data_IF_647317175871
#
_entry.id   IF_647317175871
#
_cell.length_a   1.000
_cell.length_b   1.000
_cell.length_c   1.000
_cell.angle_alpha   90.00
_cell.angle_beta   90.00
_cell.angle_gamma   90.00
#
_symmetry.space_group_name_H-M   'P 1'
#
loop_
_entity.id
_entity.type
_entity.pdbx_description
1 polymer ?
#
# COMPACT_ATOMS: atom_id res chain seq x y z
N UNK A 1 -25.38 -9.43 22.59
CA UNK A 1 -25.72 -9.47 20.97
C UNK A 1 -24.55 -9.30 20.32
N UNK A 2 -23.75 -10.14 19.38
CA UNK A 2 -22.46 -9.48 18.32
C UNK A 2 -22.87 -8.43 18.09
N UNK A 3 -22.03 -7.47 17.68
CA UNK A 3 -21.90 -5.71 16.55
C UNK A 3 -21.53 -6.06 15.78
N UNK A 4 -22.92 -5.90 14.54
CA UNK A 4 -22.27 -6.00 13.05
C UNK A 4 -21.40 -4.72 12.70
N UNK A 5 -20.48 -5.39 11.90
CA UNK A 5 -19.66 -4.23 11.31
C UNK A 5 -19.22 -4.09 10.19
N UNK A 6 -18.95 -2.86 9.09
CA UNK A 6 -18.93 -2.85 8.19
C UNK A 6 -17.56 -2.59 7.95
N UNK A 7 -17.18 -3.26 7.22
CA UNK A 7 -15.41 -3.21 6.48
C UNK A 7 -15.37 -2.50 5.37
N UNK A 8 -14.56 -1.48 4.72
CA UNK A 8 -14.52 -0.90 3.85
C UNK A 8 -13.28 0.21 3.37
N UNK A 9 -12.79 -0.35 1.87
CA UNK A 9 -11.26 -0.10 1.69
C UNK A 9 -12.21 1.26 0.89
N UNK A 10 -11.50 2.26 1.17
CA UNK A 10 -11.47 3.21 0.07
C UNK A 10 -10.70 3.78 -0.61
N UNK A 11 -10.67 3.70 -1.70
CA UNK A 11 -9.80 3.81 -2.89
C UNK A 11 -10.26 5.44 -3.61
N UNK A 12 -9.39 5.86 -4.16
CA UNK A 12 -9.51 6.97 -5.50
C UNK A 12 -11.43 7.38 -5.80
N UNK A 13 -11.64 6.22 -6.93
CA UNK A 13 -13.10 6.54 -7.46
C UNK A 13 -13.96 5.16 -6.89
N UNK A 14 -13.51 3.96 -5.87
CA UNK A 14 -13.90 3.07 -5.86
C UNK A 14 -13.56 2.69 -3.78
N UNK A 15 -15.14 2.08 -3.96
CA UNK A 15 -15.00 1.55 -2.71
C UNK A 15 -15.32 0.16 -2.67
N UNK A 16 -14.61 -0.64 -1.87
CA UNK A 16 -14.36 -2.10 -1.41
C UNK A 16 -15.32 -2.37 -0.13
N UNK A 17 -16.64 -2.87 0.15
CA UNK A 17 -16.89 -3.26 1.29
C UNK A 17 -17.10 -4.58 1.79
N UNK A 18 -17.94 -4.96 2.94
CA UNK A 18 -17.84 -6.49 3.43
C UNK A 18 -18.66 -6.37 4.62
N UNK A 19 -19.65 -7.16 4.94
CA UNK A 19 -20.14 -7.06 6.61
C UNK A 19 -19.62 -8.23 6.90
N UNK A 20 -18.71 -8.00 8.44
CA UNK A 20 -19.08 -9.12 9.85
C UNK A 20 -19.71 -9.02 10.80
N UNK A 21 -19.20 -9.58 12.04
CA UNK A 21 -19.66 -9.46 13.44
C UNK A 21 -18.40 -9.94 13.91
N UNK A 22 -19.08 -9.48 15.35
CA UNK A 22 -17.93 -8.96 16.28
C UNK A 22 -17.43 -10.32 17.07
N UNK A 23 -18.44 -11.54 16.25
CA UNK A 23 -18.08 -12.63 16.46
C UNK A 23 -17.67 -13.62 15.98
N UNK A 24 -17.43 -13.43 14.87
CA UNK A 24 -17.00 -14.25 14.14
C UNK A 24 -15.83 -13.18 12.86
N UNK A 25 -14.66 -14.46 12.33
CA UNK A 25 -14.01 -13.85 11.35
C UNK A 25 -14.55 -14.23 9.86
N UNK A 26 -16.01 -14.51 9.71
CA UNK A 26 -16.94 -14.51 8.44
C UNK A 26 -16.83 -13.34 7.76
N UNK A 27 -16.34 -12.97 6.65
CA UNK A 27 -16.71 -12.13 5.92
C UNK A 27 -17.75 -12.10 4.92
N UNK A 28 -18.85 -11.43 4.65
CA UNK A 28 -20.23 -11.67 3.63
C UNK A 28 -20.30 -10.18 3.32
N UNK A 29 -21.36 -10.00 2.11
CA UNK A 29 -21.65 -9.21 1.18
C UNK A 29 -20.87 -8.61 0.54
N UNK A 30 -19.59 -9.22 -0.07
CA UNK A 30 -17.92 -8.64 -0.08
C UNK A 30 -18.56 -7.99 -2.03
N UNK A 31 -18.50 -6.84 -2.23
CA UNK A 31 -19.03 -5.90 -3.27
C UNK A 31 -17.77 -4.53 -3.10
N UNK A 32 -17.86 -4.14 -5.02
CA UNK A 32 -17.33 -3.29 -5.00
C UNK A 32 -17.82 -2.18 -5.87
N UNK A 33 -18.61 -0.98 -5.51
CA UNK A 33 -19.02 0.24 -5.98
C UNK A 33 -18.37 1.81 -6.31
N UNK A 34 -18.58 1.74 -7.19
CA UNK A 34 -17.89 3.41 -7.79
C UNK A 34 -18.65 4.37 -7.31
N UNK A 35 -17.93 5.81 -7.09
CA UNK A 35 -18.81 6.85 -6.43
C UNK A 35 -17.53 7.90 -7.35
N UNK A 36 -18.48 9.06 -7.48
CA UNK A 36 -18.41 10.06 -8.36
C UNK A 36 -17.74 10.95 -7.46
N UNK A 37 -18.53 11.89 -6.88
CA UNK A 37 -17.91 12.62 -5.43
C UNK A 37 -17.90 12.64 -4.20
N UNK A 38 -17.91 13.35 -2.88
CA UNK A 38 -18.07 12.68 -1.71
C UNK A 38 -19.42 12.90 -1.49
N UNK A 39 -20.08 13.59 -2.08
CA UNK A 39 -21.45 13.65 -1.55
C UNK A 39 -22.46 12.39 -2.32
N UNK A 40 -22.17 11.87 -2.83
CA UNK A 40 -22.05 10.11 -3.61
C UNK A 40 -21.66 9.26 -2.45
N UNK A 41 -20.38 9.58 -2.18
CA UNK A 41 -19.72 8.19 -1.13
C UNK A 41 -20.51 8.55 0.19
N UNK A 42 -20.58 9.68 0.93
CA UNK A 42 -21.81 9.42 1.92
C UNK A 42 -22.70 8.88 1.58
N UNK A 43 -23.48 9.05 0.74
CA UNK A 43 -24.91 8.65 0.68
C UNK A 43 -24.84 7.41 0.69
N UNK A 44 -23.82 6.81 0.20
CA UNK A 44 -23.61 5.15 -0.37
C UNK A 44 -22.94 4.61 0.98
N UNK A 45 -22.36 5.15 1.88
CA UNK A 45 -21.88 5.16 3.03
C UNK A 45 -23.09 5.05 4.08
N UNK A 46 -24.14 6.02 3.97
CA UNK A 46 -25.12 6.47 4.64
C UNK A 46 -26.20 4.81 4.51
N UNK A 47 -26.06 4.42 2.99
CA UNK A 47 -27.18 3.15 3.10
C UNK A 47 -26.63 2.07 3.21
N UNK A 48 -25.53 1.73 3.45
CA UNK A 48 -24.57 0.44 3.79
C UNK A 48 -24.71 0.38 5.16
N UNK A 49 -24.67 1.66 5.87
CA UNK A 49 -25.07 1.82 7.74
C UNK A 49 -26.55 1.04 8.01
N UNK A 50 -26.89 1.84 7.62
CA UNK A 50 -28.87 1.89 7.53
C UNK A 50 -29.21 0.50 7.20
N UNK A 51 -29.14 0.19 5.78
CA UNK A 51 -29.27 -1.23 5.32
C UNK A 51 -29.24 -2.76 6.60
N UNK A 52 -28.14 -2.24 6.80
CA UNK A 52 -27.43 -3.12 7.48
C UNK A 52 -27.58 -3.80 8.35
N UNK A 53 -27.84 -2.31 9.58
CA UNK A 53 -27.98 -2.14 10.83
C UNK A 53 -26.33 -2.63 11.63
N UNK A 54 -25.64 -1.64 10.81
CA UNK A 54 -23.99 -1.48 11.32
C UNK A 54 -23.85 -0.46 12.38
N UNK A 55 -23.54 -1.38 13.74
CA UNK A 55 -22.83 -0.88 14.73
C UNK A 55 -21.55 -0.38 14.56
N UNK A 56 -20.67 -1.08 14.25
CA UNK A 56 -19.27 -0.56 13.84
C UNK A 56 -18.83 -0.32 12.49
N UNK A 57 -17.92 0.36 12.25
CA UNK A 57 -17.01 0.81 11.39
C UNK A 57 -15.98 1.19 11.44
N UNK A 58 -14.97 -0.13 10.21
CA UNK A 58 -13.67 -0.10 10.08
C UNK A 58 -13.33 0.38 8.93
N UNK A 59 -12.85 1.41 8.61
CA UNK A 59 -12.56 2.13 7.28
C UNK A 59 -11.05 2.03 6.90
N UNK A 60 -10.48 1.35 6.16
CA UNK A 60 -9.27 1.69 5.55
C UNK A 60 -9.03 2.95 4.12
N UNK A 61 -8.17 3.70 3.91
CA UNK A 61 -7.98 4.76 3.49
C UNK A 61 -6.52 5.37 3.24
N UNK A 62 -6.89 5.55 2.22
CA UNK A 62 -5.35 6.11 1.80
C UNK A 62 -4.91 7.45 1.87
N UNK A 63 -3.88 7.36 2.85
CA UNK A 63 -3.73 8.79 3.22
C UNK A 63 -2.84 9.15 4.22
N UNK A 64 -2.31 9.86 4.57
CA UNK A 64 -1.23 10.21 5.98
C UNK A 64 -2.66 10.34 7.12
N UNK A 65 -2.99 9.39 8.24
CA UNK A 65 -2.97 9.85 9.41
C UNK A 65 -2.82 10.52 10.24
N UNK A 66 -3.36 11.28 10.90
CA UNK A 66 -3.21 12.05 12.26
C UNK A 66 -4.22 12.07 13.16
N UNK A 67 -3.63 11.54 14.53
CA UNK A 67 -4.99 11.39 15.45
C UNK A 67 -6.05 10.77 15.16
N UNK A 68 -7.71 11.12 14.74
CA UNK A 68 -8.60 10.72 14.35
C UNK A 68 -9.50 10.82 13.11
N UNK A 69 -7.93 11.26 12.35
CA UNK A 69 -8.42 12.01 11.04
C UNK A 69 -7.13 11.33 9.97
N UNK A 70 -7.92 11.15 8.80
CA UNK A 70 -7.46 10.30 7.65
C UNK A 70 -7.51 11.46 6.47
N UNK A 71 -6.41 12.42 5.75
CA UNK A 71 -6.26 12.88 4.58
C UNK A 71 -6.14 11.99 3.65
N UNK A 72 -7.43 11.76 2.88
CA UNK A 72 -7.15 11.10 1.32
C UNK A 72 -6.00 12.14 0.53
N UNK A 73 -5.12 10.84 0.01
CA UNK A 73 -4.06 11.49 -0.93
C UNK A 73 -4.54 11.77 -2.38
N UNK A 74 -5.74 11.38 -3.45
CA UNK A 74 -6.12 11.64 -4.02
C UNK A 74 -7.21 12.60 -4.26
N UNK A 75 -8.05 13.25 -3.30
CA UNK A 75 -8.76 14.03 -3.21
C UNK A 75 -8.89 15.04 -2.07
N UNK A 76 -9.59 15.87 -2.23
CA UNK A 76 -9.74 17.09 -1.18
C UNK A 76 -10.48 16.71 -0.36
N UNK A 77 -10.58 15.69 0.69
CA UNK A 77 -11.48 14.92 1.30
C UNK A 77 -10.84 14.94 2.89
N UNK A 78 -11.00 15.02 4.35
CA UNK A 78 -10.31 14.48 5.30
C UNK A 78 -11.74 13.65 6.30
N UNK A 79 -11.42 12.06 6.03
CA UNK A 79 -12.09 11.78 7.81
C UNK A 79 -12.03 12.08 8.57
N UNK A 80 -12.73 11.86 9.27
CA UNK A 80 -12.52 12.24 10.57
C UNK A 80 -13.60 11.06 11.82
N UNK A 81 -13.24 9.62 12.10
CA UNK A 81 -13.35 9.17 13.39
C UNK A 81 -15.13 9.51 14.30
N UNK A 82 -14.60 10.71 15.06
CA UNK A 82 -15.40 11.09 15.60
C UNK A 82 -16.82 12.13 14.73
N UNK A 83 -16.66 12.54 13.73
CA UNK A 83 -17.76 13.06 12.91
C UNK A 83 -18.50 12.04 12.37
N UNK A 84 -17.80 11.36 11.79
CA UNK A 84 -18.43 9.35 11.21
C UNK A 84 -19.28 9.21 12.30
N UNK A 85 -18.74 8.68 13.45
CA UNK A 85 -19.73 8.12 14.61
C UNK A 85 -20.69 8.81 14.98
N UNK A 86 -20.98 10.26 15.29
CA UNK A 86 -21.50 11.13 15.52
C UNK A 86 -22.72 11.24 14.28
N UNK A 87 -22.18 11.38 13.73
CA UNK A 87 -23.17 11.50 12.28
C UNK A 87 -24.47 10.05 11.74
N UNK A 88 -23.80 9.45 12.09
CA UNK A 88 -24.35 7.97 11.65
C UNK A 88 -24.79 7.18 13.23
N UNK A 89 -24.51 7.62 14.35
CA UNK A 89 -24.97 7.11 15.49
C UNK A 89 -24.39 5.46 15.78
N UNK A 90 -22.89 5.25 15.40
CA UNK A 90 -22.52 4.04 15.58
C UNK A 90 -22.07 3.73 17.20
N UNK A 91 -21.44 2.95 17.38
CA UNK A 91 -21.10 2.42 18.62
C UNK A 91 -19.64 2.93 18.54
N UNK A 92 -18.48 2.35 17.20
CA UNK A 92 -17.11 2.72 16.74
C UNK A 92 -17.04 2.85 15.89
N UNK A 93 -15.93 4.03 15.15
CA UNK A 93 -15.08 3.96 14.22
C UNK A 93 -13.82 4.19 13.86
N UNK A 94 -13.10 3.11 13.91
CA UNK A 94 -12.23 3.17 13.33
C UNK A 94 -11.62 3.41 12.06
N UNK A 95 -10.56 4.15 11.49
CA UNK A 95 -10.04 4.70 10.71
C UNK A 95 -8.65 4.15 10.89
N UNK A 96 -8.74 3.43 9.56
CA UNK A 96 -6.88 2.95 9.63
C UNK A 96 -6.69 3.51 8.06
N UNK A 97 -4.98 3.76 8.02
CA UNK A 97 -4.50 3.88 6.83
C UNK A 97 -4.36 2.86 5.85
N UNK A 98 -4.25 2.31 4.81
CA UNK A 98 -4.23 1.62 3.62
C UNK A 98 -3.16 0.49 4.22
N UNK A 99 -1.96 0.99 4.25
CA UNK A 99 -0.71 -0.22 4.74
C UNK A 99 -0.58 -0.10 6.15
N UNK A 100 -1.78 0.72 6.93
CA UNK A 100 -1.61 -0.01 8.59
C UNK A 100 -3.06 -1.28 8.77
N UNK A 101 -4.11 -1.02 7.27
CA UNK A 101 -4.82 -2.52 7.23
C UNK A 101 -4.05 -3.45 6.49
N UNK A 102 -3.17 -3.40 5.58
CA UNK A 102 -2.19 -4.67 4.76
C UNK A 102 -1.79 -5.42 6.29
N UNK A 103 -1.20 -4.56 7.41
CA UNK A 103 -0.30 -4.77 8.40
C UNK A 103 -1.54 -5.92 9.37
N UNK A 104 -2.28 -4.95 9.66
CA UNK A 104 -3.37 -6.25 10.19
C UNK A 104 -3.45 -7.16 9.77
N UNK A 105 -3.54 -7.59 8.52
CA UNK A 105 -4.18 -8.41 7.95
C UNK A 105 -3.14 -9.77 7.85
N UNK A 106 -2.53 -9.49 8.74
CA UNK A 106 -0.75 -11.23 8.25
C UNK A 106 -1.49 -11.92 8.77
N UNK A 107 -2.42 -12.30 10.17
CA UNK A 107 -2.37 -13.67 10.68
C UNK A 107 -3.19 -14.21 9.67
N UNK A 108 -4.30 -13.82 8.58
CA UNK A 108 -5.23 -14.06 7.81
C UNK A 108 -4.26 -14.48 6.73
N UNK A 109 -3.37 -13.93 6.13
CA UNK A 109 -2.77 -14.35 4.99
C UNK A 109 -1.17 -14.67 5.00
N UNK A 110 -0.95 -15.09 6.54
CA UNK A 110 0.91 -15.69 5.86
C UNK A 110 0.93 -16.65 5.64
N UNK A 111 0.09 -17.57 5.34
CA UNK A 111 0.16 -18.94 5.26
C UNK A 111 0.31 -18.92 3.33
N UNK A 112 -0.39 -18.03 2.90
CA UNK A 112 -0.39 -17.61 1.26
C UNK A 112 0.90 -16.91 0.80
N UNK A 113 1.75 -16.40 1.59
CA UNK A 113 3.13 -15.62 1.53
C UNK A 113 3.96 -16.43 0.96
N UNK A 114 4.66 -15.95 -0.20
CA UNK A 114 5.65 -16.36 -1.01
C UNK A 114 6.90 -15.88 -0.67
N UNK A 115 7.72 -16.77 -0.34
CA UNK A 115 9.22 -16.64 0.22
C UNK A 115 10.29 -15.71 -1.06
N UNK A 116 10.58 -14.60 -1.11
CA UNK A 116 11.58 -14.53 -2.09
C UNK A 116 12.82 -14.46 -1.29
N UNK A 117 13.60 -14.44 -0.06
CA UNK A 117 14.32 -14.67 0.12
C UNK A 117 13.74 -15.43 2.27
N UNK A 118 14.79 -16.23 2.29
CA UNK A 118 14.36 -17.36 3.85
C UNK A 118 15.33 -16.42 4.03
N UNK A 119 14.83 -16.48 5.63
CA UNK A 119 15.63 -15.87 7.22
C UNK A 119 15.46 -16.83 8.35
N UNK A 120 16.46 -16.31 9.50
CA UNK A 120 15.88 -16.91 11.13
C UNK A 120 15.12 -15.71 11.61
N UNK A 121 13.96 -15.62 11.63
CA UNK A 121 13.24 -14.35 12.88
C UNK A 121 14.27 -14.13 13.94
N UNK A 122 14.44 -13.48 14.83
CA UNK A 122 15.05 -13.10 16.10
C UNK A 122 14.55 -12.11 16.77
N UNK A 123 13.34 -11.31 15.89
CA UNK A 123 12.21 -10.86 16.83
C UNK A 123 10.67 -10.53 16.61
N UNK A 124 10.15 -9.82 16.40
CA UNK A 124 9.00 -9.90 16.17
C UNK A 124 8.26 -8.45 14.76
N UNK A 125 9.27 -7.50 14.89
CA UNK A 125 9.27 -6.48 14.38
C UNK A 125 8.95 -7.01 12.65
N UNK A 126 7.87 -6.53 12.13
CA UNK A 126 7.63 -6.44 10.34
C UNK A 126 7.32 -5.42 9.60
N UNK A 127 8.13 -5.44 8.89
CA UNK A 127 8.01 -4.26 7.80
C UNK A 127 6.95 -4.93 6.60
N UNK A 128 6.02 -3.80 6.62
CA UNK A 128 4.86 -4.04 5.02
C UNK A 128 5.30 -2.52 4.29
N UNK A 129 5.55 -3.32 3.23
CA UNK A 129 5.80 -2.28 2.04
C UNK A 129 5.38 -2.65 0.44
N UNK A 130 4.91 -1.76 -0.49
CA UNK A 130 4.28 -1.87 -1.75
C UNK A 130 4.72 -0.77 -2.34
N UNK A 131 5.62 -1.01 -3.71
CA UNK A 131 5.41 0.15 -4.73
C UNK A 131 4.41 -0.18 -5.37
N UNK A 132 3.37 1.02 -5.87
CA UNK A 132 2.07 0.89 -6.61
C UNK A 132 2.33 2.01 -7.00
N UNK A 133 0.96 3.29 -7.35
CA UNK A 133 1.10 4.12 -8.01
C UNK A 133 1.92 5.01 -6.83
N UNK A 134 2.40 5.10 -5.40
CA UNK A 134 3.32 5.41 -4.61
C UNK A 134 4.12 4.58 -4.17
N UNK A 135 4.66 4.58 -3.08
CA UNK A 135 4.97 3.82 -2.40
C UNK A 135 4.84 3.67 -0.82
N UNK A 136 3.57 2.86 -0.68
CA UNK A 136 3.22 3.21 0.86
C UNK A 136 3.94 1.86 1.91
N UNK A 137 3.73 2.35 3.30
CA UNK A 137 4.47 0.94 3.90
C UNK A 137 3.74 1.35 5.61
N UNK A 138 3.72 0.40 6.29
CA UNK A 138 3.72 -0.07 7.83
C UNK A 138 4.23 -0.73 8.35
N UNK A 139 4.58 -0.69 10.06
CA UNK A 139 5.68 -1.49 10.73
C UNK A 139 4.64 -2.07 11.65
N UNK A 140 4.79 -3.06 11.93
CA UNK A 140 4.44 -4.18 13.17
C UNK A 140 5.68 -3.96 14.18
N UNK A 141 5.04 -3.58 15.25
CA UNK A 141 6.27 -3.77 16.03
C UNK A 141 5.59 -4.86 17.38
N UNK A 142 6.41 -5.97 17.58
CA UNK A 142 6.41 -7.05 18.57
C UNK A 142 4.52 -7.69 18.32
N UNK A 143 4.41 -7.56 17.44
CA UNK A 143 2.79 -7.99 16.69
C UNK A 143 1.63 -7.52 17.34
N UNK A 144 2.18 -6.16 18.22
CA UNK A 144 0.88 -5.46 19.19
C UNK A 144 0.53 -4.57 18.53
N UNK A 145 1.61 -3.49 18.19
CA UNK A 145 1.89 -2.26 17.37
C UNK A 145 1.49 -2.26 15.89
N UNK A 146 0.56 -1.25 15.58
CA UNK A 146 1.15 -1.26 14.00
C UNK A 146 0.89 0.36 13.50
N UNK A 147 2.10 0.97 12.91
CA UNK A 147 2.57 2.33 12.68
C UNK A 147 2.36 2.44 10.97
N UNK A 148 1.41 2.56 10.33
CA UNK A 148 1.30 3.43 9.37
C UNK A 148 3.07 4.76 9.14
N UNK A 149 3.53 4.25 8.06
CA UNK A 149 4.77 5.62 7.89
C UNK A 149 4.58 6.22 6.36
N UNK A 150 5.25 7.83 6.06
CA UNK A 150 5.40 8.23 4.88
C UNK A 150 6.50 7.82 4.19
N UNK A 151 7.30 6.72 4.11
CA UNK A 151 8.16 6.77 3.70
C UNK A 151 8.57 6.74 2.76
N UNK A 152 7.70 7.09 1.82
CA UNK A 152 7.46 6.85 0.32
C UNK A 152 7.95 8.55 0.47
N UNK A 153 7.64 9.61 0.80
CA UNK A 153 8.07 10.73 0.68
C UNK A 153 9.00 11.06 1.30
N UNK A 154 9.94 10.32 1.61
CA UNK A 154 11.32 10.97 2.20
C UNK A 154 12.54 11.06 1.30
N UNK A 155 12.91 11.42 0.98
CA UNK A 155 14.72 11.91 0.12
C UNK A 155 15.75 11.62 0.41
N UNK A 156 16.14 10.87 1.86
CA UNK A 156 17.72 10.75 2.35
C UNK A 156 17.70 9.98 0.92
N UNK A 157 17.29 8.64 0.09
CA UNK A 157 17.82 7.58 -0.54
C UNK A 157 17.78 7.63 -1.63
N UNK A 158 16.93 8.81 -2.40
CA UNK A 158 16.34 8.39 -3.70
C UNK A 158 18.00 9.22 -4.66
N UNK A 159 18.38 9.90 -4.79
CA UNK A 159 19.66 10.18 -5.28
C UNK A 159 20.52 8.99 -5.69
N UNK A 160 20.89 8.36 -4.16
CA UNK A 160 21.73 7.07 -4.42
C UNK A 160 21.00 5.95 -5.45
N UNK A 161 20.02 5.40 -4.97
CA UNK A 161 18.62 4.65 -5.71
C UNK A 161 18.93 4.68 -7.17
N UNK A 162 18.76 6.33 -7.52
CA UNK A 162 18.53 6.58 -9.13
C UNK A 162 19.90 6.36 -9.94
N UNK A 163 21.13 5.95 -9.33
CA UNK A 163 22.47 5.51 -9.94
C UNK A 163 22.10 4.15 -10.52
N UNK A 164 21.22 3.20 -10.01
CA UNK A 164 21.13 2.14 -10.68
C UNK A 164 20.18 2.04 -11.66
N UNK A 165 19.99 3.27 -12.54
CA UNK A 165 19.38 3.41 -13.73
C UNK A 165 20.15 4.46 -14.51
N UNK A 166 21.35 4.40 -14.06
CA UNK A 166 22.59 5.10 -14.98
C UNK A 166 21.84 6.77 -15.13
N UNK A 167 21.33 7.39 -13.95
CA UNK A 167 20.36 8.41 -14.24
C UNK A 167 21.55 9.31 -12.68
N UNK A 168 22.46 10.09 -13.06
CA UNK A 168 23.49 11.16 -12.33
C UNK A 168 22.71 12.04 -11.59
N UNK A 169 21.93 12.62 -12.38
CA UNK A 169 20.97 14.22 -11.93
C UNK A 169 19.66 13.89 -12.49
N UNK A 170 18.97 13.65 -11.74
CA UNK A 170 17.32 13.59 -11.77
C UNK A 170 16.53 14.77 -11.06
N UNK A 171 15.56 15.40 -10.98
CA UNK A 171 14.53 15.98 -10.10
C UNK A 171 13.20 14.71 -9.35
N UNK A 172 13.96 13.38 -9.12
CA UNK A 172 13.01 12.46 -8.35
C UNK A 172 13.77 12.68 -7.21
N UNK A 173 12.46 13.48 -6.47
CA UNK A 173 13.37 14.01 -4.85
C UNK A 173 12.90 13.08 -3.61
N UNK A 174 11.67 12.14 -4.27
CA UNK A 174 11.50 11.41 -2.87
C UNK A 174 11.45 9.87 -3.04
N UNK A 175 11.60 8.46 -2.60
CA UNK A 175 11.93 7.80 -2.58
C UNK A 175 11.06 6.87 -3.56
N UNK A 176 9.52 7.53 -3.37
CA UNK A 176 8.19 7.01 -4.61
C UNK A 176 8.54 7.62 -5.91
N UNK A 177 9.63 8.45 -6.20
CA UNK A 177 9.64 8.84 -7.75
C UNK A 177 10.87 8.18 -7.72
N UNK A 178 11.54 6.95 -7.25
CA UNK A 178 12.45 6.01 -7.77
C UNK A 178 12.14 4.40 -7.22
N UNK A 179 11.08 4.32 -6.51
CA UNK A 179 10.51 2.97 -6.34
C UNK A 179 8.65 2.99 -6.26
N UNK A 180 8.29 3.30 -7.35
CA UNK A 180 7.06 3.16 -7.86
C UNK A 180 6.51 2.42 -9.31
N UNK A 181 5.32 2.07 -9.39
CA UNK A 181 4.62 1.84 -10.83
C UNK A 181 4.74 3.11 -11.76
N UNK A 182 4.51 4.00 -10.87
CA UNK A 182 4.80 5.57 -11.50
C UNK A 182 6.13 5.52 -11.86
N UNK A 183 7.14 5.41 -10.82
CA UNK A 183 8.54 6.02 -11.61
C UNK A 183 9.04 5.22 -12.71
N UNK A 184 8.72 4.05 -13.00
CA UNK A 184 8.79 3.08 -14.01
C UNK A 184 9.12 4.20 -15.22
N UNK A 185 7.30 4.65 -15.56
CA UNK A 185 6.94 4.96 -16.48
C UNK A 185 7.74 6.31 -16.93
N UNK A 186 8.03 7.02 -15.76
CA UNK A 186 8.82 8.19 -15.42
C UNK A 186 10.35 8.13 -15.87
N UNK A 187 10.60 7.07 -15.16
CA UNK A 187 12.48 6.90 -15.75
C UNK A 187 12.31 6.60 -17.17
N UNK A 188 11.63 5.43 -17.51
CA UNK A 188 11.23 5.16 -18.93
C UNK A 188 11.22 6.76 -20.15
N UNK A 189 10.28 7.61 -19.57
CA UNK A 189 10.20 9.00 -20.43
C UNK A 189 11.25 9.42 -20.08
N UNK A 190 12.24 9.75 -18.68
CA UNK A 190 13.13 10.57 -18.83
C UNK A 190 14.48 10.11 -19.94
N UNK A 191 14.66 8.67 -20.64
CA UNK A 191 15.21 7.88 -20.64
C UNK A 191 14.98 8.63 -22.78
N UNK A 192 14.27 8.29 -22.65
CA UNK A 192 13.51 7.71 -24.62
C UNK A 192 12.61 9.15 -24.82
N UNK A 193 12.10 9.93 -23.66
CA UNK A 193 11.38 10.88 -24.53
C UNK A 193 10.19 10.69 -24.34
N UNK A 194 9.52 9.36 -24.56
CA UNK A 194 8.03 8.54 -24.39
C UNK A 194 7.73 8.27 -23.33
N UNK A 195 6.21 8.66 -23.24
CA UNK A 195 5.66 8.36 -22.36
C UNK A 195 4.66 7.16 -22.81
N UNK A 196 4.96 5.84 -21.60
CA UNK A 196 4.13 4.72 -21.98
C UNK A 196 3.95 4.63 -20.75
N UNK A 197 3.00 3.39 -20.08
CA UNK A 197 2.36 2.49 -19.25
C UNK A 197 4.03 2.11 -18.77
N UNK A 198 3.73 1.63 -17.53
CA UNK A 198 4.52 0.48 -16.77
C UNK A 198 4.16 -0.67 -17.54
N UNK A 199 2.73 -0.98 -17.15
CA UNK A 199 2.72 -2.41 -18.09
C UNK A 199 3.58 -2.96 -19.39
N UNK A 200 3.49 -1.96 -20.46
CA UNK A 200 4.05 -1.57 -21.55
C UNK A 200 5.36 -1.46 -21.79
N UNK A 201 5.97 -1.09 -20.56
CA UNK A 201 7.47 -1.36 -20.47
C UNK A 201 8.10 -2.61 -19.88
N UNK A 202 6.82 -2.76 -19.22
CA UNK A 202 7.05 -4.92 -18.81
C UNK A 202 7.00 -5.70 -20.18
N UNK A 203 5.84 -5.97 -21.06
CA UNK A 203 5.99 -5.85 -22.38
C UNK A 203 7.35 -5.62 -23.09
N UNK A 204 7.61 -4.77 -22.90
CA UNK A 204 8.92 -4.48 -23.90
C UNK A 204 10.37 -5.46 -23.02
N UNK A 205 10.57 -5.31 -22.02
CA UNK A 205 11.34 -5.96 -20.81
C UNK A 205 11.47 -7.42 -21.16
N UNK A 206 9.96 -7.81 -21.76
CA UNK A 206 9.95 -9.36 -21.91
C UNK A 206 10.29 -9.43 -23.27
N UNK A 207 10.32 -8.78 -24.34
CA UNK A 207 11.03 -8.93 -25.72
C UNK A 207 12.18 -8.69 -25.95
N UNK A 208 12.62 -8.32 -24.70
CA UNK A 208 14.59 -7.80 -24.62
C UNK A 208 14.95 -6.14 -24.71
N UNK A 209 13.89 -5.51 -25.11
CA UNK A 209 14.41 -4.06 -25.33
C UNK A 209 15.21 -3.24 -24.38
N UNK A 210 16.58 -2.93 -24.67
CA UNK A 210 17.13 -3.01 -23.21
C UNK A 210 17.42 -1.80 -22.99
N UNK A 211 16.68 -0.60 -23.51
CA UNK A 211 16.09 0.55 -22.02
C UNK A 211 15.14 -0.11 -21.06
N UNK A 212 14.17 -1.02 -21.56
CA UNK A 212 13.33 -1.64 -20.49
C UNK A 212 13.89 -2.91 -20.15
N UNK A 213 15.09 -3.38 -20.22
CA UNK A 213 15.62 -4.26 -19.53
C UNK A 213 16.54 -3.35 -18.48
N UNK A 214 16.95 -2.27 -18.35
CA UNK A 214 18.04 -1.70 -17.38
C UNK A 214 17.02 -1.01 -16.96
N UNK A 215 15.75 -0.63 -16.68
CA UNK A 215 14.97 0.29 -16.03
C UNK A 215 14.53 -1.18 -14.71
N UNK A 216 13.76 -1.95 -15.71
CA UNK A 216 13.42 -3.65 -14.76
C UNK A 216 14.16 -3.26 -13.57
N UNK A 217 15.46 -3.91 -14.29
CA UNK A 217 16.53 -4.48 -13.52
C UNK A 217 17.06 -3.31 -12.35
N UNK A 218 17.05 -2.35 -12.91
CA UNK A 218 17.54 -0.77 -11.83
C UNK A 218 16.34 -0.64 -10.68
N UNK A 219 15.12 -0.97 -11.07
CA UNK A 219 14.35 -0.81 -10.05
C UNK A 219 14.20 -2.04 -9.30
N UNK A 220 14.74 -3.33 -9.68
CA UNK A 220 14.65 -4.78 -8.49
C UNK A 220 16.02 -4.50 -7.54
N UNK A 221 16.76 -3.72 -8.41
CA UNK A 221 18.11 -3.21 -7.42
C UNK A 221 18.35 -2.62 -6.47
N UNK A 222 17.42 -1.77 -6.98
CA UNK A 222 17.30 -0.25 -5.99
C UNK A 222 16.02 -0.83 -4.49
N UNK A 223 15.04 -1.74 -5.28
CA UNK A 223 14.31 -2.44 -4.48
C UNK A 223 14.85 -3.07 -3.03
N UNK A 224 15.88 -3.59 -3.88
CA UNK A 224 16.64 -4.59 -3.21
C UNK A 224 17.40 -3.89 -2.00
N UNK A 225 18.19 -2.84 -2.18
CA UNK A 225 19.05 -1.53 -1.57
C UNK A 225 18.02 -1.24 -0.78
N UNK A 226 16.75 -0.48 -0.91
CA UNK A 226 15.83 -0.13 -0.15
C UNK A 226 15.29 -1.04 1.08
N UNK A 227 15.29 -1.71 0.71
CA UNK A 227 14.78 -3.25 1.64
C UNK A 227 16.04 -3.57 2.70
N UNK A 228 17.28 -3.26 2.54
CA UNK A 228 18.38 -3.57 3.27
C UNK A 228 18.35 -2.26 4.00
N UNK A 229 18.23 -1.49 3.53
CA UNK A 229 18.05 -0.06 4.74
C UNK A 229 17.00 -0.17 5.37
N UNK A 230 16.15 -0.18 5.25
CA UNK A 230 14.54 -0.54 5.83
C UNK A 230 14.96 -1.38 7.18
N UNK A 231 15.45 -2.85 6.40
CA UNK A 231 15.81 -3.95 7.43
C UNK A 231 16.38 -3.28 9.11
N UNK A 232 17.39 -3.08 8.42
CA UNK A 232 18.44 -2.33 9.67
C UNK A 232 17.98 -1.12 10.11
N UNK A 233 17.10 0.11 9.80
CA UNK A 233 16.70 1.00 10.21
C UNK A 233 15.18 0.47 11.16
N UNK A 234 14.31 0.05 10.63
CA UNK A 234 13.18 -1.12 11.73
C UNK A 234 13.84 -1.89 12.63
N UNK A 235 14.99 -2.45 12.46
CA UNK A 235 15.22 -3.74 12.67
C UNK A 235 14.16 -4.97 12.45
N UNK A 236 13.96 -5.14 11.58
CA UNK A 236 12.80 -6.02 10.90
C UNK A 236 13.27 -7.54 11.07
N UNK A 237 13.50 -8.06 12.45
CA UNK A 237 13.87 -9.13 12.63
C UNK A 237 12.76 -10.40 11.79
N UNK A 238 11.40 -10.48 11.95
CA UNK A 238 10.25 -10.78 11.59
C UNK A 238 10.39 -10.90 10.15
N UNK A 239 11.11 -10.24 8.89
CA UNK A 239 11.01 -10.05 7.94
C UNK A 239 10.66 -8.67 7.52
N UNK A 240 10.42 -8.85 5.86
CA UNK A 240 10.08 -7.62 5.36
C UNK A 240 8.87 -8.20 4.32
N UNK A 241 7.22 -8.03 4.43
CA UNK A 241 6.48 -8.26 3.34
C UNK A 241 5.93 -7.48 2.12
N UNK A 242 6.20 -7.82 1.35
CA UNK A 242 6.20 -6.68 -0.22
C UNK A 242 4.70 -7.36 -0.14
N UNK A 243 4.13 -6.22 -0.89
CA UNK A 243 2.05 -6.50 -1.52
C UNK A 243 2.43 -5.66 -2.44
N UNK A 244 1.18 -5.89 -3.46
CA UNK A 244 1.16 -4.74 -4.35
C UNK A 244 1.19 -5.77 -5.91
N UNK A 245 0.24 -5.09 -6.87
CA UNK A 245 0.35 -5.38 -8.18
C UNK A 245 1.74 -5.38 -8.79
N UNK A 246 2.34 -4.68 -8.50
CA UNK A 246 3.80 -4.51 -8.83
C UNK A 246 4.42 -5.08 -8.74
N UNK A 247 4.45 -5.70 -7.58
CA UNK A 247 5.27 -7.14 -6.98
C UNK A 247 4.95 -8.76 -7.69
N UNK A 248 3.63 -8.15 -7.45
CA UNK A 248 3.20 -9.98 -8.19
C UNK A 248 4.01 -9.48 -9.83
N UNK A 249 4.40 -8.38 -10.25
CA UNK A 249 5.02 -8.93 -12.13
C UNK A 249 6.32 -8.66 -12.14
N UNK A 250 7.29 -8.41 -10.97
CA UNK A 250 8.68 -8.75 -10.88
C UNK A 250 9.04 -9.93 -10.10
N UNK A 251 8.02 -10.26 -9.14
CA UNK A 251 8.55 -11.79 -8.69
C UNK A 251 8.68 -12.87 -9.16
N UNK A 252 8.13 -13.16 -10.82
CA UNK A 252 8.95 -14.10 -10.84
C UNK A 252 10.08 -13.93 -12.46
N UNK A 253 10.61 -13.08 -12.08
CA UNK A 253 11.54 -12.14 -12.76
C UNK A 253 12.85 -11.73 -11.85
N UNK A 254 12.53 -11.77 -10.57
CA UNK A 254 13.58 -11.37 -9.50
C UNK A 254 14.64 -12.54 -9.41
N UNK A 255 15.90 -12.15 -9.43
CA UNK A 255 17.03 -13.39 -9.40
C UNK A 255 17.10 -12.93 -7.95
N UNK A 256 16.89 -14.39 -6.89
CA UNK A 256 17.19 -14.33 -5.70
C UNK A 256 18.60 -14.39 -4.93
N UNK A 257 19.67 -14.04 -5.56
CA UNK A 257 21.04 -13.54 -6.22
C UNK A 257 21.16 -12.05 -5.79
N UNK A 258 19.99 -11.47 -5.93
CA UNK A 258 20.44 -10.00 -5.96
C UNK A 258 19.54 -9.53 -4.38
N UNK A 259 18.87 -10.30 -4.28
CA UNK A 259 18.33 -9.77 -2.93
C UNK A 259 19.26 -10.70 -1.88
#
# INVERSE_FOLDING_TARGET
MANKLLLIDIGGTNIRHAISSSDSDDITNINKTAFNDMDDFEEKLKNLIYENNVDILIASVAGPKVNNSISMTNRNYVFNSTKILNKFNLKECHLLNDWESIAHSYDYVKDSIKPIKEGKSFNKNTLYLGPGTGLGAAISIDNQVVLATEIGNTTNSSQYLMKNFNIENGNLLTLENVISGKSISNIYKLKTGLSISSEEIFMRFAQHEPIAEEIINGFIKSLAQLLSDLALTFNTGNGILLAGSLIRSIYPIIDRGDF
#
